data_IF_457144310202
#
_entry.id   IF_457144310202
#
_cell.length_a   1.000
_cell.length_b   1.000
_cell.length_c   1.000
_cell.angle_alpha   90.00
_cell.angle_beta   90.00
_cell.angle_gamma   90.00
#
_symmetry.space_group_name_H-M   'P 1'
#
loop_
_entity.id
_entity.type
_entity.pdbx_description
1 polymer ?
#
# COMPACT_ATOMS: atom_id res chain seq x y z
N UNK A 1 -15.26 -1.79 -16.39
CA UNK A 1 -14.09 -1.53 -15.63
C UNK A 1 -13.90 -0.95 -14.51
N UNK A 2 -13.54 -1.91 -13.61
CA UNK A 2 -13.65 -1.57 -11.63
C UNK A 2 -12.30 -0.81 -11.13
N UNK A 3 -12.50 0.08 -10.88
CA UNK A 3 -11.82 1.11 -10.42
C UNK A 3 -10.93 0.04 -8.80
N UNK A 4 -9.92 0.04 -8.62
CA UNK A 4 -9.27 0.25 -7.46
C UNK A 4 -9.88 0.67 -5.83
N UNK A 5 -10.21 0.52 -4.70
CA UNK A 5 -10.92 1.29 -4.02
C UNK A 5 -9.31 0.96 -3.03
N UNK A 6 -8.96 2.71 -2.48
CA UNK A 6 -7.83 2.59 -1.72
C UNK A 6 -8.45 3.69 -0.49
N UNK A 7 -8.27 2.87 1.10
CA UNK A 7 -8.65 3.84 2.24
C UNK A 7 -7.38 4.05 2.86
N UNK A 8 -7.24 4.95 3.54
CA UNK A 8 -6.47 5.74 4.22
C UNK A 8 -6.27 6.06 5.85
N UNK A 9 -6.67 5.35 6.76
CA UNK A 9 -7.12 6.00 8.23
C UNK A 9 -6.38 7.46 8.74
N UNK A 10 -7.24 8.41 9.41
CA UNK A 10 -6.84 9.37 9.71
C UNK A 10 -5.05 9.39 10.23
N UNK A 11 -4.83 8.07 11.35
CA UNK A 11 -3.63 7.53 11.94
C UNK A 11 -2.59 7.09 10.97
N UNK A 12 -2.97 6.80 9.52
CA UNK A 12 -1.79 6.72 9.01
C UNK A 12 -1.31 7.47 7.99
N UNK A 13 -2.53 8.66 8.01
CA UNK A 13 -2.44 9.97 6.96
C UNK A 13 -1.13 10.91 7.50
N UNK A 14 -1.31 10.96 8.86
CA UNK A 14 -0.30 11.07 10.22
C UNK A 14 1.05 11.13 9.73
N UNK A 15 1.19 10.27 10.12
CA UNK A 15 2.54 9.09 9.50
C UNK A 15 3.32 8.89 8.19
N UNK A 16 2.15 9.10 7.43
CA UNK A 16 2.75 9.42 5.63
C UNK A 16 3.18 10.78 5.76
N UNK A 17 2.26 11.66 6.22
CA UNK A 17 2.80 12.97 6.23
C UNK A 17 4.13 13.09 6.94
N UNK A 18 4.39 12.79 7.72
CA UNK A 18 6.18 12.37 8.28
C UNK A 18 7.19 12.05 7.47
N UNK A 19 6.60 10.86 7.39
CA UNK A 19 7.77 9.74 5.94
C UNK A 19 7.54 10.82 4.48
N UNK A 20 6.91 11.27 4.13
CA UNK A 20 6.93 11.98 3.11
C UNK A 20 8.06 13.32 3.14
N UNK A 21 7.93 14.02 3.76
CA UNK A 21 8.72 15.01 4.52
C UNK A 21 9.91 14.83 4.75
N UNK A 22 10.31 14.01 4.98
CA UNK A 22 11.41 13.78 5.66
C UNK A 22 12.18 12.53 4.20
N UNK A 23 11.50 12.52 3.24
CA UNK A 23 12.06 11.55 1.45
C UNK A 23 11.92 12.86 0.24
N UNK A 24 13.30 12.41 -0.02
CA UNK A 24 12.67 12.26 -1.75
C UNK A 24 11.67 11.96 -2.79
N UNK A 25 11.22 10.88 -2.01
CA UNK A 25 10.13 10.09 -2.77
C UNK A 25 9.00 10.63 -2.55
N UNK A 26 8.10 11.01 -3.39
CA UNK A 26 6.67 11.45 -3.19
C UNK A 26 5.22 10.49 -3.07
N UNK A 27 5.97 9.25 -3.93
CA UNK A 27 4.63 7.96 -4.01
C UNK A 27 4.87 7.13 -2.50
N UNK A 28 3.77 6.56 -2.74
CA UNK A 28 3.65 5.41 -1.63
C UNK A 28 3.32 4.11 -2.46
N UNK A 29 4.73 3.06 -2.43
CA UNK A 29 4.28 2.14 -3.16
C UNK A 29 3.81 0.68 -2.44
N UNK A 30 2.62 0.38 -2.63
CA UNK A 30 1.78 -0.96 -2.73
C UNK A 30 2.51 -2.06 -2.72
N UNK A 31 3.57 -3.05 -2.15
CA UNK A 31 3.72 -4.15 -2.89
C UNK A 31 3.67 -5.47 -1.44
N UNK A 32 3.97 -6.48 -1.74
CA UNK A 32 3.79 -7.73 -1.27
C UNK A 32 5.47 -8.18 -0.99
N UNK A 33 5.55 -8.73 0.45
CA UNK A 33 6.99 -9.50 1.07
C UNK A 33 6.50 -11.06 1.18
N UNK A 34 7.62 -11.66 1.23
CA UNK A 34 7.43 -12.90 1.61
C UNK A 34 7.96 -12.63 2.99
N UNK A 35 7.06 -13.29 3.91
CA UNK A 35 7.47 -12.92 5.58
C UNK A 35 9.02 -14.51 5.61
N UNK A 36 8.13 -15.69 4.75
CA UNK A 36 8.68 -16.99 5.91
C UNK A 36 8.74 -18.01 4.29
N UNK A 37 9.16 -18.91 4.65
CA UNK A 37 9.52 -20.03 3.54
C UNK A 37 7.89 -21.05 3.15
N UNK A 38 7.25 -20.08 4.09
CA UNK A 38 6.02 -20.75 3.73
C UNK A 38 5.19 -19.97 2.85
N UNK A 39 5.20 -19.35 2.32
CA UNK A 39 5.01 -19.02 1.11
C UNK A 39 3.29 -17.80 1.88
N UNK A 40 3.87 -17.07 2.77
CA UNK A 40 2.71 -16.41 3.59
C UNK A 40 3.17 -15.17 2.54
N UNK A 41 2.33 -14.19 1.98
CA UNK A 41 2.57 -12.94 1.53
C UNK A 41 2.42 -11.86 2.56
N UNK A 42 2.60 -10.80 2.78
CA UNK A 42 2.37 -9.62 3.40
C UNK A 42 2.38 -8.54 2.59
N UNK A 43 1.04 -7.39 2.63
CA UNK A 43 1.28 -6.33 2.03
C UNK A 43 1.67 -5.31 3.14
N UNK A 44 2.85 -4.25 2.02
CA UNK A 44 3.71 -3.48 2.94
C UNK A 44 3.42 -2.26 2.25
N UNK A 45 3.71 -1.34 2.45
CA UNK A 45 4.08 -0.10 1.99
C UNK A 45 5.93 0.53 1.72
N UNK A 46 5.96 1.03 0.92
CA UNK A 46 7.43 2.21 0.79
C UNK A 46 7.53 3.13 0.33
N UNK A 47 7.67 4.17 1.01
CA UNK A 47 8.17 5.43 -0.27
C UNK A 47 9.15 5.37 -1.78
N UNK A 48 8.16 5.28 -3.07
CA UNK A 48 9.11 5.23 -4.02
C UNK A 48 8.84 6.39 -5.22
N UNK A 49 9.55 6.17 -6.24
CA UNK A 49 8.70 7.09 -7.70
C UNK A 49 7.92 5.53 -8.71
N UNK A 50 7.45 6.16 -9.28
CA UNK A 50 6.47 5.18 -10.31
C UNK A 50 7.26 4.99 -11.36
N UNK A 51 6.90 3.83 -11.97
CA UNK A 51 7.63 3.39 -13.19
C UNK A 51 6.73 3.25 -13.88
N UNK A 52 7.19 2.58 -15.52
CA UNK A 52 6.10 2.55 -16.50
C UNK A 52 5.21 1.37 -16.62
N UNK A 53 5.74 0.48 -15.35
CA UNK A 53 4.46 -0.89 -14.85
C UNK A 53 3.59 -0.47 -13.60
N UNK A 54 3.78 0.53 -13.18
CA UNK A 54 2.58 1.22 -12.80
C UNK A 54 1.45 1.91 -12.96
N UNK A 55 0.46 1.25 -12.23
CA UNK A 55 -1.14 2.73 -11.61
C UNK A 55 -0.63 2.91 -10.53
N UNK A 56 -1.11 4.55 -11.05
CA UNK A 56 -1.18 5.56 -10.15
C UNK A 56 -2.02 6.32 -9.55
N UNK A 57 -2.73 6.28 -8.51
CA UNK A 57 -3.92 6.37 -7.72
C UNK A 57 -3.85 7.88 -7.09
N UNK A 58 -4.50 8.44 -6.95
CA UNK A 58 -4.47 9.60 -6.10
C UNK A 58 -5.67 9.69 -4.93
N UNK A 59 -5.68 9.57 -3.99
CA UNK A 59 -5.97 9.49 -2.66
C UNK A 59 -5.56 10.38 -1.29
N UNK A 60 -6.91 11.27 -1.71
CA UNK A 60 -6.74 12.46 -0.46
C UNK A 60 -6.07 13.24 -0.52
N UNK A 61 -5.01 13.43 -1.55
CA UNK A 61 -4.04 13.97 -1.86
C UNK A 61 -2.49 13.25 -2.10
N UNK A 62 -2.54 11.68 -1.44
CA UNK A 62 -1.57 11.16 -1.43
C UNK A 62 -1.52 10.03 -3.00
N UNK A 63 -0.43 10.16 -3.53
CA UNK A 63 0.10 9.40 -4.78
C UNK A 63 0.43 7.67 -3.81
N UNK A 64 -0.57 6.95 -4.75
CA UNK A 64 -0.39 5.51 -4.05
C UNK A 64 -0.27 5.21 -5.74
N UNK A 65 1.27 4.39 -5.65
CA UNK A 65 1.66 3.31 -6.93
C UNK A 65 1.48 2.13 -6.42
N UNK A 66 1.02 1.15 -7.56
CA UNK A 66 0.99 -0.60 -7.49
C UNK A 66 1.11 -1.09 -8.71
N UNK A 67 1.91 -1.59 -8.58
CA UNK A 67 2.62 -2.66 -9.82
C UNK A 67 1.03 -3.02 -10.77
N UNK A 68 0.87 -3.20 -12.00
CA UNK A 68 -0.02 -3.21 -12.43
C UNK A 68 -1.01 -4.74 -12.53
N UNK A 69 0.20 -5.45 -12.20
CA UNK A 69 0.20 -7.10 -11.73
C UNK A 69 -0.65 -7.17 -10.19
N UNK A 70 0.12 -6.64 -9.53
CA UNK A 70 -0.03 -6.58 -8.10
C UNK A 70 -1.71 -6.30 -7.97
N UNK A 71 -2.17 -4.83 -8.86
CA UNK A 71 -2.67 -4.41 -9.12
C UNK A 71 -4.60 -5.23 -9.53
N UNK A 72 -4.12 -5.90 -10.42
CA UNK A 72 -5.23 -7.08 -10.94
C UNK A 72 -6.02 -7.93 -10.41
N UNK A 73 -4.94 -8.15 -8.82
CA UNK A 73 -5.29 -9.11 -7.69
C UNK A 73 -5.98 -8.57 -6.84
N UNK A 74 -6.29 -7.20 -7.03
CA UNK A 74 -6.86 -6.62 -5.56
C UNK A 74 -7.95 -5.66 -5.98
N UNK A 75 -9.63 -6.06 -5.23
CA UNK A 75 -10.01 -4.53 -5.30
C UNK A 75 -10.34 -3.71 -4.40
N UNK A 76 -9.72 -3.47 -3.20
CA UNK A 76 -9.27 -2.81 -2.32
C UNK A 76 -8.21 -3.03 -1.07
N UNK A 77 -8.12 -1.96 -0.80
CA UNK A 77 -7.05 -1.51 -0.50
C UNK A 77 -7.08 -0.62 1.05
N UNK A 78 -6.63 -1.12 2.58
CA UNK A 78 -6.85 -0.22 3.68
C UNK A 78 -5.78 -0.46 4.14
N UNK A 79 -5.05 1.02 4.42
CA UNK A 79 -4.18 1.41 4.85
C UNK A 79 -4.25 1.87 6.01
N UNK A 80 -3.78 1.48 7.36
CA UNK A 80 -3.96 1.82 8.71
C UNK A 80 -2.38 1.75 9.58
N UNK A 81 -2.52 3.11 10.63
CA UNK A 81 -1.28 2.66 11.33
C UNK A 81 -1.81 2.44 13.08
N UNK A 82 -0.85 1.50 13.68
CA UNK A 82 -0.83 2.22 14.88
C UNK A 82 -2.40 0.83 14.50
N UNK A 83 -2.82 0.51 16.39
CA UNK A 83 -3.59 -0.22 16.73
C UNK A 83 -2.81 -1.61 17.88
N UNK A 84 -3.83 -2.16 18.03
CA UNK A 84 -3.05 -3.11 19.03
C UNK A 84 -2.09 -4.37 18.83
N UNK A 85 -2.54 -4.56 17.27
CA UNK A 85 -1.61 -5.92 16.71
C UNK A 85 -0.61 -5.10 15.87
N UNK A 86 -0.74 -3.59 15.81
CA UNK A 86 0.82 -3.25 14.73
C UNK A 86 1.85 -2.42 15.67
N UNK A 87 1.93 -2.26 16.55
CA UNK A 87 2.79 -1.46 17.67
C UNK A 87 3.53 -0.21 17.19
N UNK A 88 2.80 0.51 16.03
CA UNK A 88 3.79 1.68 15.50
C UNK A 88 4.34 1.54 14.21
N UNK A 89 3.43 0.67 13.48
CA UNK A 89 3.94 0.13 12.10
C UNK A 89 2.82 0.32 11.43
N UNK A 90 2.76 0.50 9.58
CA UNK A 90 1.79 0.32 8.90
C UNK A 90 1.21 -0.71 9.05
N UNK A 91 -0.22 -1.11 8.61
CA UNK A 91 -0.82 -2.45 8.32
C UNK A 91 -1.87 -1.64 7.31
N UNK A 92 -2.00 -2.93 6.18
CA UNK A 92 -2.19 -2.62 4.80
C UNK A 92 -2.93 -3.79 4.58
N UNK A 93 -4.33 -4.24 4.24
CA UNK A 93 -5.27 -4.85 4.31
C UNK A 93 -6.04 -4.89 3.06
N UNK A 94 -6.14 -6.22 2.10
CA UNK A 94 -6.32 -5.82 1.17
C UNK A 94 -7.39 -7.33 0.39
N UNK A 95 -8.20 -7.35 -0.58
CA UNK A 95 -8.71 -8.76 -0.77
C UNK A 95 -7.68 -9.38 -1.99
N UNK A 96 -7.44 -9.81 -1.43
CA UNK A 96 -6.09 -10.59 -2.80
C UNK A 96 -7.43 -11.70 -3.17
N UNK A 97 -6.91 -11.87 -4.92
CA UNK A 97 -7.52 -13.15 -5.19
C UNK A 97 -6.41 -14.09 -5.53
N UNK A 98 -6.02 -14.66 -4.92
CA UNK A 98 -4.63 -16.11 -5.40
C UNK A 98 -5.47 -17.08 -6.41
N UNK A 99 -5.11 -17.28 -7.88
CA UNK A 99 -5.71 -18.42 -7.98
C UNK A 99 -4.66 -18.94 -8.75
N UNK A 100 -4.40 -20.34 -8.74
CA UNK A 100 -3.70 -21.40 -9.10
C UNK A 100 -3.79 -22.67 -9.47
#
# INVERSE_FOLDING_TARGET
>A
MEEMTILITSEAKKELDKLLENSDKKCIRILTRCITMTSNAKIDIELDDPNENDNLYDVDGYKVIINKVLDSQMNYITISYGGLLSRGEFCVEADFCFYY
#
